data_IF_721711956102
#
_entry.id   IF_721711956102
#
_cell.length_a   1.000
_cell.length_b   1.000
_cell.length_c   1.000
_cell.angle_alpha   90.00
_cell.angle_beta   90.00
_cell.angle_gamma   90.00
#
_symmetry.space_group_name_H-M   'P 1'
#
loop_
_entity.id
_entity.type
_entity.pdbx_description
1 polymer ?
2 non-polymer ?
3 water ?
#
# COMPACT_ATOMS: atom_id res chain seq x y z
N UNK A 12 -17.28 11.91 -7.36
CA UNK A 12 -16.32 12.17 -6.27
C UNK A 12 -15.41 13.36 -6.55
N UNK A 13 -15.21 14.17 -5.51
CA UNK A 13 -14.36 15.36 -5.59
C UNK A 13 -12.89 15.05 -5.33
N UNK A 14 -12.54 13.78 -5.10
CA UNK A 14 -11.18 13.36 -4.80
C UNK A 14 -10.93 12.03 -5.50
N UNK A 15 -9.65 11.65 -5.56
CA UNK A 15 -9.21 10.39 -6.17
C UNK A 15 -9.03 9.35 -5.07
N UNK A 16 -10.01 8.45 -4.90
CA UNK A 16 -9.95 7.51 -3.79
C UNK A 16 -8.77 6.55 -3.91
N UNK A 17 -8.33 6.27 -5.13
CA UNK A 17 -7.20 5.35 -5.31
C UNK A 17 -5.92 5.96 -4.76
N UNK A 18 -5.74 7.26 -4.95
CA UNK A 18 -4.54 7.91 -4.42
C UNK A 18 -4.59 8.00 -2.90
N UNK A 19 -5.77 8.27 -2.33
CA UNK A 19 -5.89 8.29 -0.87
C UNK A 19 -5.51 6.94 -0.28
N UNK A 20 -6.07 5.85 -0.82
CA UNK A 20 -5.77 4.53 -0.28
C UNK A 20 -4.31 4.17 -0.50
N UNK A 21 -3.73 4.60 -1.62
CA UNK A 21 -2.31 4.35 -1.87
C UNK A 21 -1.44 5.07 -0.86
N UNK A 22 -1.76 6.32 -0.55
CA UNK A 22 -1.04 7.05 0.49
C UNK A 22 -1.05 6.29 1.81
N UNK A 23 -2.24 5.83 2.23
CA UNK A 23 -2.35 5.06 3.46
C UNK A 23 -1.59 3.74 3.37
N UNK A 24 -1.69 3.07 2.23
CA UNK A 24 -1.03 1.79 2.04
C UNK A 24 0.49 1.91 2.13
N UNK A 25 1.05 2.89 1.43
CA UNK A 25 2.49 3.06 1.47
C UNK A 25 2.97 3.42 2.88
N UNK A 26 2.12 4.09 3.66
CA UNK A 26 2.45 4.40 5.05
C UNK A 26 2.14 3.26 6.01
N UNK A 27 1.70 2.11 5.49
CA UNK A 27 1.33 0.94 6.30
C UNK A 27 0.30 1.31 7.37
N UNK A 28 -0.60 2.24 7.05
CA UNK A 28 -1.62 2.71 7.98
C UNK A 28 -2.94 1.96 7.76
N UNK A 29 -3.83 2.14 8.72
CA UNK A 29 -5.13 1.49 8.77
C UNK A 29 -6.18 2.60 8.61
N UNK A 30 -7.01 2.49 7.56
CA UNK A 30 -7.95 3.58 7.33
C UNK A 30 -8.86 3.79 8.55
N UNK A 31 -9.19 2.71 9.27
CA UNK A 31 -10.08 2.81 10.43
C UNK A 31 -9.52 3.69 11.55
N UNK A 32 -8.20 3.87 11.62
CA UNK A 32 -7.60 4.66 12.68
C UNK A 32 -6.89 5.90 12.14
N UNK A 33 -7.07 6.21 10.86
CA UNK A 33 -6.37 7.36 10.25
C UNK A 33 -7.13 8.65 10.54
N UNK A 34 -6.39 9.67 10.93
CA UNK A 34 -6.97 10.96 11.29
C UNK A 34 -6.85 11.94 10.12
N UNK A 35 -7.97 12.56 9.78
CA UNK A 35 -8.07 13.55 8.72
C UNK A 35 -8.09 14.95 9.33
N UNK A 36 -7.39 15.89 8.68
CA UNK A 36 -7.48 17.29 9.06
C UNK A 36 -7.77 18.10 7.81
N UNK A 37 -8.87 18.84 7.83
CA UNK A 37 -9.22 19.74 6.74
C UNK A 37 -8.87 21.16 7.20
N UNK A 38 -8.02 21.84 6.44
CA UNK A 38 -7.54 23.17 6.80
C UNK A 38 -7.98 24.17 5.73
N UNK A 39 -8.54 25.29 6.17
CA UNK A 39 -9.02 26.31 5.23
C UNK A 39 -7.83 27.03 4.58
N UNK A 40 -7.86 27.24 3.26
CA UNK A 40 -6.67 27.75 2.57
C UNK A 40 -6.31 29.19 2.93
N UNK A 41 -7.26 30.01 3.39
CA UNK A 41 -7.02 31.44 3.56
C UNK A 41 -6.98 31.78 5.05
N UNK A 42 -5.77 32.08 5.54
CA UNK A 42 -5.58 32.32 6.97
C UNK A 42 -6.47 33.45 7.46
N UNK A 43 -6.62 34.51 6.66
CA UNK A 43 -7.39 35.69 7.05
C UNK A 43 -8.87 35.41 7.28
N UNK A 44 -9.41 34.31 6.74
CA UNK A 44 -10.82 34.00 6.96
C UNK A 44 -11.07 33.45 8.35
N UNK A 45 -10.04 32.94 9.01
CA UNK A 45 -10.11 32.39 10.36
C UNK A 45 -11.24 31.36 10.48
N UNK A 46 -11.13 30.32 9.63
CA UNK A 46 -12.04 29.19 9.58
C UNK A 46 -11.44 28.06 10.39
N UNK A 47 -12.26 27.41 11.20
CA UNK A 47 -11.78 26.33 12.05
C UNK A 47 -11.46 25.07 11.25
N UNK A 48 -10.31 24.46 11.53
CA UNK A 48 -9.96 23.20 10.89
C UNK A 48 -10.87 22.08 11.37
N UNK A 49 -11.12 21.11 10.49
CA UNK A 49 -11.83 19.89 10.88
C UNK A 49 -10.82 18.85 11.34
N UNK A 50 -11.13 18.17 12.43
CA UNK A 50 -10.31 17.06 12.90
C UNK A 50 -11.26 15.89 13.11
N UNK A 51 -11.09 14.83 12.32
CA UNK A 51 -12.15 13.84 12.20
C UNK A 51 -11.54 12.56 11.63
N UNK A 52 -12.22 11.41 11.81
CA UNK A 52 -11.78 10.19 11.12
C UNK A 52 -11.81 10.38 9.60
N UNK A 53 -10.87 9.72 8.93
CA UNK A 53 -10.82 9.78 7.47
C UNK A 53 -11.91 8.88 6.89
N UNK A 54 -12.90 9.47 6.22
CA UNK A 54 -13.93 8.73 5.50
C UNK A 54 -14.17 9.42 4.16
N UNK A 55 -14.67 8.65 3.20
CA UNK A 55 -14.93 9.22 1.89
C UNK A 55 -15.96 10.32 1.93
N UNK A 56 -17.02 10.15 2.73
CA UNK A 56 -18.07 11.16 2.81
C UNK A 56 -17.54 12.46 3.41
N UNK A 57 -16.64 12.36 4.39
CA UNK A 57 -16.11 13.56 5.02
C UNK A 57 -15.13 14.28 4.10
N UNK A 58 -14.25 13.54 3.42
CA UNK A 58 -13.38 14.18 2.44
C UNK A 58 -14.20 14.82 1.33
N UNK A 59 -15.23 14.11 0.84
CA UNK A 59 -16.10 14.68 -0.17
C UNK A 59 -16.65 16.04 0.27
N UNK A 60 -17.11 16.12 1.51
CA UNK A 60 -17.69 17.36 2.05
C UNK A 60 -16.64 18.44 2.22
N UNK A 61 -15.47 18.09 2.76
CA UNK A 61 -14.44 19.11 2.97
C UNK A 61 -13.91 19.66 1.65
N UNK A 62 -13.67 18.79 0.67
CA UNK A 62 -13.10 19.26 -0.61
C UNK A 62 -14.09 20.16 -1.34
N UNK A 63 -15.36 19.74 -1.44
CA UNK A 63 -16.32 20.60 -2.14
C UNK A 63 -16.56 21.91 -1.40
N UNK A 64 -16.46 21.92 -0.05
CA UNK A 64 -16.59 23.17 0.69
C UNK A 64 -15.40 24.09 0.49
N UNK A 65 -14.24 23.55 0.14
CA UNK A 65 -13.09 24.38 -0.20
C UNK A 65 -11.86 24.20 0.69
N UNK A 66 -11.81 23.15 1.50
CA UNK A 66 -10.68 22.92 2.39
C UNK A 66 -9.54 22.19 1.68
N UNK A 67 -8.32 22.39 2.18
CA UNK A 67 -7.22 21.52 1.81
C UNK A 67 -7.21 20.30 2.74
N UNK A 68 -6.57 19.22 2.26
CA UNK A 68 -6.71 17.90 2.87
C UNK A 68 -5.37 17.41 3.38
N UNK A 69 -5.36 16.92 4.62
CA UNK A 69 -4.17 16.45 5.32
C UNK A 69 -4.52 15.21 6.13
N UNK A 70 -3.50 14.40 6.41
CA UNK A 70 -3.65 13.32 7.38
C UNK A 70 -2.54 13.42 8.42
N UNK A 71 -2.87 13.00 9.65
CA UNK A 71 -1.83 12.79 10.65
C UNK A 71 -1.05 11.53 10.24
N UNK A 72 0.27 11.69 10.05
CA UNK A 72 1.08 10.56 9.62
C UNK A 72 1.23 9.55 10.76
N UNK A 73 1.57 10.04 11.95
CA UNK A 73 1.68 9.16 13.10
C UNK A 73 0.34 8.55 13.50
N UNK A 74 0.42 7.55 14.37
CA UNK A 74 -0.74 6.75 14.73
C UNK A 74 -1.13 6.97 16.18
N UNK A 75 -2.43 7.17 16.42
CA UNK A 75 -2.93 7.26 17.78
C UNK A 75 -3.89 8.41 18.06
N UNK A 76 -3.94 9.42 17.19
CA UNK A 76 -4.81 10.56 17.44
C UNK A 76 -4.27 11.81 16.78
N UNK A 77 -4.71 12.95 17.33
CA UNK A 77 -4.50 14.25 16.71
C UNK A 77 -3.41 15.10 17.37
N UNK A 78 -3.09 14.83 18.63
CA UNK A 78 -2.09 15.61 19.35
C UNK A 78 -0.85 14.75 19.59
N UNK A 79 0.27 15.41 19.91
CA UNK A 79 1.52 14.69 20.12
C UNK A 79 1.39 13.61 21.19
N UNK A 80 0.73 13.93 22.32
CA UNK A 80 0.60 12.97 23.40
C UNK A 80 -0.20 11.73 23.01
N UNK A 81 -1.08 11.82 22.01
CA UNK A 81 -1.86 10.67 21.58
C UNK A 81 -1.11 9.77 20.60
N UNK A 82 0.03 10.19 20.09
CA UNK A 82 0.76 9.39 19.10
C UNK A 82 1.59 8.35 19.81
N UNK A 83 1.41 7.08 19.44
CA UNK A 83 2.16 6.00 20.07
C UNK A 83 3.23 5.41 19.16
N UNK A 84 3.17 5.66 17.86
CA UNK A 84 4.20 5.21 16.93
C UNK A 84 4.00 5.93 15.61
N UNK A 85 5.06 5.97 14.82
CA UNK A 85 5.07 6.60 13.51
C UNK A 85 5.77 5.63 12.55
N UNK A 86 5.22 5.47 11.34
CA UNK A 86 5.71 4.46 10.40
C UNK A 86 6.72 4.98 9.39
N UNK A 87 6.99 6.28 9.37
CA UNK A 87 7.87 6.87 8.38
C UNK A 87 8.50 8.14 8.95
N UNK A 88 9.67 8.51 8.46
CA UNK A 88 10.15 9.89 8.57
C UNK A 88 9.89 10.56 7.23
N UNK A 89 9.87 11.89 7.24
CA UNK A 89 9.41 12.63 6.07
C UNK A 89 9.81 14.09 6.20
N UNK A 90 9.88 14.78 5.06
CA UNK A 90 10.17 16.20 5.12
C UNK A 90 10.03 16.88 3.77
N UNK A 91 10.30 18.17 3.77
CA UNK A 91 10.15 18.98 2.57
C UNK A 91 11.08 20.18 2.68
N UNK A 92 11.56 20.66 1.54
CA UNK A 92 12.23 21.96 1.51
C UNK A 92 11.19 23.07 1.46
N UNK A 93 11.51 24.19 2.12
CA UNK A 93 10.58 25.32 2.14
C UNK A 93 10.39 25.93 0.77
N UNK A 94 11.40 25.82 -0.12
CA UNK A 94 11.37 26.43 -1.44
C UNK A 94 12.47 25.80 -2.28
N UNK A 95 12.64 26.29 -3.49
CA UNK A 95 13.58 25.77 -4.46
C UNK A 95 12.89 25.26 -5.70
N UNK A 96 13.60 25.28 -6.83
CA UNK A 96 13.06 24.76 -8.07
C UNK A 96 12.48 23.36 -7.85
N UNK A 97 11.26 23.13 -8.33
CA UNK A 97 10.56 21.88 -8.04
C UNK A 97 11.32 20.67 -8.57
N UNK A 98 11.81 20.76 -9.82
CA UNK A 98 12.59 19.66 -10.39
C UNK A 98 13.83 19.38 -9.56
N UNK A 99 14.50 20.43 -9.06
CA UNK A 99 15.63 20.22 -8.18
C UNK A 99 15.20 19.48 -6.91
N UNK A 100 14.02 19.84 -6.37
CA UNK A 100 13.56 19.25 -5.12
C UNK A 100 13.38 17.73 -5.24
N UNK A 101 12.98 17.26 -6.43
CA UNK A 101 12.70 15.84 -6.58
C UNK A 101 13.94 15.01 -6.33
N UNK A 102 15.10 15.46 -6.79
CA UNK A 102 16.30 14.66 -6.68
C UNK A 102 17.30 15.09 -5.62
N UNK A 103 17.05 16.21 -4.94
CA UNK A 103 18.07 16.82 -4.08
C UNK A 103 18.42 15.98 -2.85
N UNK A 104 17.62 14.96 -2.51
CA UNK A 104 17.98 14.10 -1.38
C UNK A 104 19.31 13.40 -1.63
N UNK A 105 19.64 13.16 -2.91
CA UNK A 105 20.83 12.38 -3.24
C UNK A 105 22.10 13.14 -2.89
N UNK A 106 22.15 14.44 -3.22
CA UNK A 106 23.31 15.27 -2.88
C UNK A 106 23.46 15.49 -1.38
N UNK A 107 22.38 15.32 -0.60
CA UNK A 107 22.44 15.39 0.85
C UNK A 107 23.05 14.16 1.49
N UNK A 108 23.23 13.07 0.73
CA UNK A 108 23.62 11.82 1.33
C UNK A 108 22.49 11.02 1.93
N UNK A 109 21.26 11.35 1.59
CA UNK A 109 20.12 10.56 2.05
C UNK A 109 19.94 9.34 1.16
N UNK A 110 19.35 8.27 1.68
CA UNK A 110 18.94 7.16 0.82
C UNK A 110 17.70 7.55 0.03
N UNK A 111 17.41 6.77 -1.00
CA UNK A 111 16.28 7.08 -1.87
C UNK A 111 14.98 7.01 -1.09
N UNK A 112 14.10 7.99 -1.21
CA UNK A 112 12.82 7.93 -0.48
C UNK A 112 12.01 6.70 -0.88
N UNK A 113 11.24 6.17 0.07
CA UNK A 113 10.30 5.11 -0.25
C UNK A 113 9.29 5.58 -1.30
N UNK A 114 8.81 6.82 -1.16
CA UNK A 114 7.97 7.44 -2.19
C UNK A 114 8.01 8.95 -2.00
N UNK A 115 7.52 9.65 -3.01
CA UNK A 115 7.46 11.10 -2.99
C UNK A 115 6.04 11.53 -3.33
N UNK A 116 5.74 12.79 -3.05
CA UNK A 116 4.40 13.30 -3.24
C UNK A 116 4.46 14.71 -3.84
N UNK A 117 3.74 14.88 -4.92
CA UNK A 117 3.58 16.20 -5.53
C UNK A 117 2.33 16.84 -4.94
N UNK A 118 2.44 17.97 -4.30
CA UNK A 118 1.31 18.54 -3.58
C UNK A 118 0.43 19.43 -4.43
N UNK A 119 0.96 19.98 -5.52
CA UNK A 119 0.32 21.10 -6.18
C UNK A 119 0.83 22.46 -5.74
N UNK A 120 1.53 22.53 -4.62
CA UNK A 120 2.11 23.76 -4.15
C UNK A 120 3.60 23.82 -4.40
N UNK A 121 4.31 24.49 -3.46
CA UNK A 121 5.70 24.85 -3.70
C UNK A 121 6.71 23.78 -3.30
N UNK A 122 6.27 22.65 -2.72
CA UNK A 122 7.20 21.70 -2.15
C UNK A 122 6.86 20.28 -2.57
N UNK A 123 7.88 19.49 -2.83
CA UNK A 123 7.79 18.04 -2.91
C UNK A 123 7.87 17.48 -1.49
N UNK A 124 7.10 16.43 -1.22
CA UNK A 124 7.17 15.73 0.06
C UNK A 124 7.91 14.41 -0.13
N UNK A 125 8.86 14.13 0.76
CA UNK A 125 9.68 12.93 0.70
C UNK A 125 9.38 12.06 1.92
N UNK A 126 9.18 10.76 1.69
CA UNK A 126 8.89 9.81 2.75
C UNK A 126 9.87 8.65 2.75
N UNK A 127 10.30 8.24 3.94
CA UNK A 127 11.08 7.02 4.14
C UNK A 127 10.31 6.13 5.11
N UNK A 128 9.80 5.00 4.62
CA UNK A 128 8.91 4.14 5.39
C UNK A 128 9.70 3.01 6.02
N UNK A 129 9.42 2.72 7.29
CA UNK A 129 10.11 1.66 8.01
C UNK A 129 9.33 0.35 7.94
N UNK A 130 10.04 -0.75 8.19
CA UNK A 130 9.40 -2.06 8.17
C UNK A 130 8.46 -2.28 9.35
N UNK A 131 8.65 -1.55 10.45
CA UNK A 131 7.84 -1.67 11.65
C UNK A 131 7.57 -0.29 12.22
N UNK A 132 6.51 -0.13 13.01
CA UNK A 132 6.26 1.18 13.63
C UNK A 132 7.39 1.54 14.57
N UNK A 133 7.69 2.83 14.65
CA UNK A 133 8.79 3.35 15.45
C UNK A 133 8.20 4.12 16.64
N UNK A 134 8.69 3.82 17.84
CA UNK A 134 8.26 4.54 19.03
C UNK A 134 8.59 6.02 18.91
N UNK A 135 7.82 6.84 19.62
CA UNK A 135 7.94 8.29 19.47
C UNK A 135 9.34 8.82 19.79
N UNK A 136 9.98 8.43 20.90
CA UNK A 136 11.33 8.99 21.17
C UNK A 136 12.34 8.70 20.07
N UNK A 137 12.43 7.44 19.60
CA UNK A 137 13.31 7.10 18.49
C UNK A 137 12.92 7.87 17.23
N UNK A 138 11.63 7.89 16.90
CA UNK A 138 11.17 8.62 15.72
C UNK A 138 11.56 10.09 15.80
N UNK A 139 11.36 10.71 16.97
CA UNK A 139 11.63 12.14 17.11
C UNK A 139 13.08 12.45 16.79
N UNK A 140 14.00 11.59 17.23
CA UNK A 140 15.41 11.80 16.97
C UNK A 140 15.74 11.60 15.49
N UNK A 141 15.18 10.56 14.86
CA UNK A 141 15.40 10.34 13.44
C UNK A 141 14.88 11.51 12.61
N UNK A 142 13.69 12.01 12.96
CA UNK A 142 13.08 13.09 12.18
C UNK A 142 13.90 14.37 12.32
N UNK A 143 14.40 14.64 13.52
CA UNK A 143 15.23 15.82 13.74
C UNK A 143 16.53 15.72 12.96
N UNK A 144 17.14 14.55 12.95
CA UNK A 144 18.38 14.37 12.19
C UNK A 144 18.14 14.51 10.70
N UNK A 145 17.00 13.99 10.21
CA UNK A 145 16.66 14.14 8.80
C UNK A 145 16.52 15.61 8.43
N UNK A 146 15.81 16.37 9.25
CA UNK A 146 15.64 17.80 9.00
C UNK A 146 16.99 18.51 8.93
N UNK A 147 17.88 18.18 9.87
CA UNK A 147 19.18 18.85 9.94
C UNK A 147 20.04 18.54 8.72
N UNK A 148 20.08 17.27 8.31
CA UNK A 148 20.97 16.85 7.24
C UNK A 148 20.51 17.39 5.89
N UNK A 149 19.21 17.39 5.65
CA UNK A 149 18.69 17.87 4.38
C UNK A 149 18.51 19.38 4.34
N UNK A 150 18.43 20.04 5.50
CA UNK A 150 17.97 21.41 5.53
C UNK A 150 16.49 21.53 5.18
N UNK A 151 15.67 20.59 5.63
CA UNK A 151 14.24 20.67 5.42
C UNK A 151 13.63 21.80 6.26
N UNK A 152 12.39 22.13 5.94
CA UNK A 152 11.52 22.92 6.80
C UNK A 152 11.45 22.33 8.21
N UNK A 153 11.91 23.09 9.21
CA UNK A 153 12.03 22.58 10.57
C UNK A 153 10.71 22.53 11.33
N UNK A 154 9.62 23.03 10.73
CA UNK A 154 8.31 22.98 11.36
C UNK A 154 7.81 21.56 11.55
N UNK A 155 8.10 20.67 10.59
CA UNK A 155 7.51 19.34 10.53
C UNK A 155 8.28 18.34 11.41
N UNK A 156 8.32 18.61 12.68
CA UNK A 156 9.09 17.78 13.54
C UNK A 156 8.37 17.03 14.67
N UNK A 157 7.10 17.29 14.87
CA UNK A 157 6.36 16.73 16.01
C UNK A 157 5.60 15.47 15.59
N UNK A 158 5.35 14.54 16.52
CA UNK A 158 4.80 13.24 16.10
C UNK A 158 3.37 13.30 15.55
N UNK A 159 2.57 14.32 15.88
CA UNK A 159 1.24 14.44 15.30
C UNK A 159 1.21 15.33 14.06
N UNK A 160 2.36 15.59 13.44
CA UNK A 160 2.41 16.43 12.25
C UNK A 160 1.50 15.88 11.16
N UNK A 161 0.68 16.78 10.54
CA UNK A 161 -0.16 16.40 9.41
C UNK A 161 0.58 16.70 8.11
N UNK A 162 0.29 15.94 7.07
CA UNK A 162 0.89 16.13 5.75
C UNK A 162 -0.21 16.06 4.70
N UNK A 163 0.00 16.81 3.61
CA UNK A 163 -0.95 16.84 2.50
C UNK A 163 -1.31 15.43 2.05
N UNK A 164 -2.60 15.18 1.86
CA UNK A 164 -3.12 13.86 1.48
C UNK A 164 -3.17 13.73 -0.04
N UNK A 165 -2.62 12.63 -0.57
CA UNK A 165 -2.67 12.37 -2.01
C UNK A 165 -4.10 12.21 -2.48
N UNK A 166 -4.35 12.60 -3.73
CA UNK A 166 -5.66 12.43 -4.32
C UNK A 166 -6.66 13.52 -4.03
N UNK A 167 -6.28 14.56 -3.28
CA UNK A 167 -7.16 15.69 -3.03
C UNK A 167 -6.57 16.95 -3.63
N UNK A 168 -7.41 17.91 -4.01
CA UNK A 168 -6.88 19.11 -4.68
C UNK A 168 -6.20 20.09 -3.72
N UNK A 169 -5.14 20.70 -4.25
CA UNK A 169 -4.56 21.93 -3.73
C UNK A 169 -5.51 23.05 -4.14
N UNK A 170 -6.24 23.63 -3.18
CA UNK A 170 -7.40 24.44 -3.52
C UNK A 170 -7.05 25.72 -4.28
N UNK A 171 -5.84 26.23 -4.11
CA UNK A 171 -5.48 27.47 -4.79
C UNK A 171 -5.40 27.27 -6.30
N UNK A 172 -4.89 26.12 -6.75
CA UNK A 172 -4.74 25.83 -8.17
C UNK A 172 -5.67 24.75 -8.70
N UNK A 173 -6.22 23.90 -7.84
CA UNK A 173 -6.98 22.77 -8.28
C UNK A 173 -6.17 21.55 -8.64
N UNK A 174 -4.83 21.65 -8.68
CA UNK A 174 -3.99 20.48 -8.96
C UNK A 174 -4.20 19.42 -7.88
N UNK A 175 -4.38 18.16 -8.30
CA UNK A 175 -4.63 17.07 -7.36
C UNK A 175 -3.30 16.47 -6.94
N UNK A 176 -3.09 16.34 -5.63
CA UNK A 176 -1.83 15.80 -5.13
C UNK A 176 -1.64 14.36 -5.61
N UNK A 177 -0.40 14.02 -5.96
CA UNK A 177 -0.11 12.75 -6.62
C UNK A 177 1.12 12.10 -6.01
N UNK A 178 1.03 10.81 -5.69
CA UNK A 178 2.19 10.03 -5.28
C UNK A 178 3.00 9.65 -6.50
N UNK A 179 4.33 9.71 -6.39
CA UNK A 179 5.18 9.32 -7.49
C UNK A 179 6.50 8.79 -6.95
N UNK A 180 7.25 8.09 -7.82
CA UNK A 180 8.55 7.50 -7.48
C UNK A 180 8.46 6.54 -6.29
N UNK A 181 7.36 5.81 -6.18
CA UNK A 181 7.28 4.76 -5.17
C UNK A 181 8.21 3.60 -5.55
N UNK A 182 8.94 3.10 -4.56
CA UNK A 182 9.91 2.04 -4.80
C UNK A 182 9.55 0.75 -4.09
N UNK A 183 8.66 0.80 -3.11
CA UNK A 183 8.35 -0.36 -2.31
C UNK A 183 9.34 -0.66 -1.21
N UNK A 184 10.43 0.10 -1.11
CA UNK A 184 11.48 -0.23 -0.16
C UNK A 184 11.10 0.19 1.25
N UNK A 185 11.50 -0.63 2.22
CA UNK A 185 11.25 -0.38 3.64
C UNK A 185 12.60 -0.28 4.34
N UNK A 186 12.73 0.70 5.23
CA UNK A 186 13.99 0.97 5.92
C UNK A 186 13.95 0.43 7.33
N UNK A 187 15.13 0.31 7.91
CA UNK A 187 15.27 -0.09 9.28
C UNK A 187 15.69 1.10 10.12
N UNK A 188 15.00 1.38 11.23
CA UNK A 188 15.31 2.60 12.00
C UNK A 188 16.71 2.63 12.58
N UNK A 189 17.27 1.47 12.93
CA UNK A 189 18.63 1.45 13.42
C UNK A 189 19.64 1.77 12.34
N UNK A 190 19.46 1.21 11.15
CA UNK A 190 20.32 1.56 10.02
C UNK A 190 20.18 3.04 9.68
N UNK A 191 18.95 3.56 9.76
CA UNK A 191 18.72 4.96 9.45
C UNK A 191 19.43 5.87 10.46
N UNK A 192 19.47 5.45 11.72
CA UNK A 192 20.16 6.24 12.73
C UNK A 192 21.66 6.37 12.43
N UNK A 193 22.25 5.36 11.78
CA UNK A 193 23.67 5.41 11.45
C UNK A 193 23.96 6.35 10.28
N UNK A 194 23.08 6.38 9.27
CA UNK A 194 23.32 7.22 8.10
C UNK A 194 22.96 8.68 8.34
N UNK A 195 22.05 8.97 9.28
CA UNK A 195 21.68 10.31 9.69
C UNK A 195 22.51 10.71 10.90
N UNK A 196 23.25 11.81 10.82
CA UNK A 196 24.03 12.41 11.92
C UNK A 196 23.15 13.05 12.99
N UNK B 12 8.20 -0.72 -21.12
CA UNK B 12 7.94 -1.69 -20.05
C UNK B 12 6.76 -2.60 -20.36
N UNK B 13 6.93 -3.88 -20.12
CA UNK B 13 5.94 -4.90 -20.43
C UNK B 13 4.91 -5.08 -19.33
N UNK B 14 5.01 -4.31 -18.24
CA UNK B 14 4.16 -4.46 -17.07
C UNK B 14 3.91 -3.09 -16.49
N UNK B 15 2.92 -3.00 -15.59
CA UNK B 15 2.58 -1.75 -14.91
C UNK B 15 3.17 -1.81 -13.51
N UNK B 16 4.27 -1.09 -13.30
CA UNK B 16 4.97 -1.15 -12.02
C UNK B 16 4.09 -0.62 -10.88
N UNK B 17 3.20 0.34 -11.16
CA UNK B 17 2.39 0.89 -10.06
C UNK B 17 1.41 -0.14 -9.53
N UNK B 18 0.85 -0.98 -10.40
CA UNK B 18 -0.02 -2.07 -9.97
C UNK B 18 0.76 -3.13 -9.20
N UNK B 19 1.98 -3.45 -9.63
CA UNK B 19 2.79 -4.41 -8.87
C UNK B 19 3.04 -3.88 -7.46
N UNK B 20 3.48 -2.63 -7.35
CA UNK B 20 3.78 -2.08 -6.03
C UNK B 20 2.52 -1.98 -5.17
N UNK B 21 1.38 -1.62 -5.80
CA UNK B 21 0.12 -1.57 -5.05
C UNK B 21 -0.26 -2.94 -4.51
N UNK B 22 -0.10 -3.99 -5.31
CA UNK B 22 -0.40 -5.35 -4.84
C UNK B 22 0.43 -5.68 -3.60
N UNK B 23 1.73 -5.41 -3.66
CA UNK B 23 2.61 -5.67 -2.52
C UNK B 23 2.21 -4.82 -1.33
N UNK B 24 1.89 -3.55 -1.60
CA UNK B 24 1.55 -2.61 -0.54
C UNK B 24 0.28 -3.03 0.19
N UNK B 25 -0.77 -3.38 -0.56
CA UNK B 25 -2.00 -3.83 0.09
C UNK B 25 -1.78 -5.10 0.91
N UNK B 26 -0.85 -5.97 0.50
CA UNK B 26 -0.51 -7.15 1.28
C UNK B 26 0.50 -6.86 2.39
N UNK B 27 0.91 -5.60 2.55
CA UNK B 27 1.88 -5.21 3.57
C UNK B 27 3.19 -5.99 3.43
N UNK B 28 3.56 -6.31 2.20
CA UNK B 28 4.78 -7.04 1.91
C UNK B 28 5.93 -6.07 1.60
N UNK B 29 7.13 -6.63 1.57
CA UNK B 29 8.38 -5.92 1.33
C UNK B 29 8.89 -6.37 -0.03
N UNK B 30 9.09 -5.44 -0.97
CA UNK B 30 9.60 -5.81 -2.28
C UNK B 30 10.92 -6.58 -2.17
N UNK B 31 11.75 -6.24 -1.18
CA UNK B 31 13.05 -6.87 -1.06
C UNK B 31 12.97 -8.36 -0.72
N UNK B 32 11.85 -8.85 -0.18
CA UNK B 32 11.72 -10.25 0.18
C UNK B 32 10.58 -10.93 -0.57
N UNK B 33 9.99 -10.29 -1.56
CA UNK B 33 8.89 -10.91 -2.28
C UNK B 33 9.42 -11.87 -3.34
N UNK B 34 8.76 -13.02 -3.44
CA UNK B 34 9.13 -14.05 -4.39
C UNK B 34 8.14 -14.07 -5.57
N UNK B 35 8.69 -14.13 -6.77
CA UNK B 35 7.96 -14.15 -8.03
C UNK B 35 7.94 -15.57 -8.58
N UNK B 36 6.84 -15.97 -9.21
CA UNK B 36 6.78 -17.21 -9.96
C UNK B 36 6.28 -16.90 -11.37
N UNK B 37 7.04 -17.31 -12.36
CA UNK B 37 6.63 -17.20 -13.76
C UNK B 37 6.26 -18.61 -14.23
N UNK B 38 5.02 -18.77 -14.69
CA UNK B 38 4.54 -20.07 -15.16
C UNK B 38 4.24 -19.97 -16.65
N UNK B 39 4.72 -20.96 -17.40
CA UNK B 39 4.46 -20.97 -18.83
C UNK B 39 3.00 -21.32 -19.09
N UNK B 40 2.33 -20.62 -20.01
CA UNK B 40 0.88 -20.83 -20.17
C UNK B 40 0.50 -22.20 -20.71
N UNK B 41 1.37 -22.91 -21.42
CA UNK B 41 0.99 -24.15 -22.11
C UNK B 41 1.68 -25.34 -21.46
N UNK B 42 0.91 -26.12 -20.71
CA UNK B 42 1.48 -27.27 -20.01
C UNK B 42 2.17 -28.22 -20.98
N UNK B 43 1.62 -28.39 -22.19
CA UNK B 43 2.18 -29.35 -23.14
C UNK B 43 3.59 -28.98 -23.62
N UNK B 44 4.05 -27.73 -23.41
CA UNK B 44 5.39 -27.34 -23.82
C UNK B 44 6.47 -27.73 -22.84
N UNK B 45 6.10 -28.20 -21.64
CA UNK B 45 7.06 -28.69 -20.63
C UNK B 45 8.14 -27.67 -20.33
N UNK B 46 7.72 -26.44 -20.03
CA UNK B 46 8.61 -25.34 -19.68
C UNK B 46 8.59 -25.20 -18.16
N UNK B 47 9.78 -25.21 -17.54
CA UNK B 47 9.89 -25.13 -16.10
C UNK B 47 9.58 -23.71 -15.61
N UNK B 48 8.80 -23.62 -14.53
CA UNK B 48 8.47 -22.32 -13.98
C UNK B 48 9.71 -21.65 -13.39
N UNK B 49 9.70 -20.31 -13.41
CA UNK B 49 10.74 -19.55 -12.71
C UNK B 49 10.32 -19.31 -11.28
N UNK B 50 11.27 -19.42 -10.35
CA UNK B 50 11.09 -18.98 -8.97
C UNK B 50 12.25 -18.03 -8.66
N UNK B 51 11.93 -16.74 -8.46
CA UNK B 51 12.94 -15.69 -8.44
C UNK B 51 12.64 -14.63 -7.38
N UNK B 52 13.60 -13.77 -7.03
CA UNK B 52 13.24 -12.48 -6.43
C UNK B 52 12.34 -11.70 -7.38
N UNK B 53 11.43 -10.92 -6.81
CA UNK B 53 10.63 -10.00 -7.60
C UNK B 53 11.49 -8.77 -7.93
N UNK B 54 11.89 -8.64 -9.19
CA UNK B 54 12.62 -7.46 -9.67
C UNK B 54 12.02 -7.01 -10.99
N UNK B 55 12.18 -5.72 -11.29
CA UNK B 55 11.68 -5.19 -12.55
C UNK B 55 12.23 -5.90 -13.76
N UNK B 56 13.55 -6.16 -13.77
CA UNK B 56 14.16 -6.87 -14.89
C UNK B 56 13.58 -8.27 -15.04
N UNK B 57 13.40 -8.99 -13.93
CA UNK B 57 12.84 -10.34 -14.00
C UNK B 57 11.45 -10.33 -14.62
N UNK B 58 10.59 -9.42 -14.17
CA UNK B 58 9.24 -9.38 -14.70
C UNK B 58 9.26 -9.00 -16.18
N UNK B 59 10.07 -7.99 -16.54
CA UNK B 59 10.19 -7.60 -17.94
C UNK B 59 10.56 -8.78 -18.81
N UNK B 60 11.55 -9.56 -18.36
CA UNK B 60 12.03 -10.69 -19.14
C UNK B 60 10.99 -11.81 -19.20
N UNK B 61 10.35 -12.10 -18.07
CA UNK B 61 9.35 -13.16 -18.06
C UNK B 61 8.18 -12.81 -18.96
N UNK B 62 7.65 -11.60 -18.83
CA UNK B 62 6.51 -11.21 -19.66
C UNK B 62 6.90 -11.22 -21.12
N UNK B 63 8.09 -10.67 -21.48
CA UNK B 63 8.53 -10.60 -22.87
C UNK B 63 8.68 -12.00 -23.47
N UNK B 64 9.16 -12.96 -22.66
CA UNK B 64 9.33 -14.31 -23.19
C UNK B 64 8.02 -15.09 -23.27
N UNK B 65 6.94 -14.63 -22.63
CA UNK B 65 5.65 -15.26 -22.74
C UNK B 65 5.08 -15.92 -21.50
N UNK B 66 5.66 -15.68 -20.32
CA UNK B 66 5.17 -16.30 -19.08
C UNK B 66 4.02 -15.51 -18.46
N UNK B 67 3.19 -16.21 -17.69
CA UNK B 67 2.25 -15.61 -16.75
C UNK B 67 2.96 -15.31 -15.42
N UNK B 68 2.40 -14.35 -14.67
CA UNK B 68 3.07 -13.74 -13.52
C UNK B 68 2.31 -13.98 -12.23
N UNK B 69 3.02 -14.44 -11.19
CA UNK B 69 2.43 -14.71 -9.87
C UNK B 69 3.41 -14.30 -8.77
N UNK B 70 2.89 -14.05 -7.56
CA UNK B 70 3.74 -13.87 -6.40
C UNK B 70 3.34 -14.85 -5.30
N UNK B 71 4.32 -15.27 -4.52
CA UNK B 71 4.04 -16.01 -3.30
C UNK B 71 3.47 -15.03 -2.27
N UNK B 72 2.24 -15.28 -1.82
CA UNK B 72 1.62 -14.36 -0.87
C UNK B 72 2.30 -14.45 0.49
N UNK B 73 2.48 -15.67 1.02
CA UNK B 73 3.18 -15.83 2.28
C UNK B 73 4.63 -15.38 2.18
N UNK B 74 5.25 -15.19 3.34
CA UNK B 74 6.60 -14.65 3.42
C UNK B 74 7.60 -15.71 3.87
N UNK B 75 8.80 -15.68 3.29
CA UNK B 75 9.87 -16.58 3.70
C UNK B 75 10.54 -17.40 2.62
N UNK B 76 9.94 -17.54 1.45
CA UNK B 76 10.59 -18.26 0.36
C UNK B 76 9.58 -18.83 -0.63
N UNK B 77 10.04 -19.83 -1.38
CA UNK B 77 9.27 -20.38 -2.49
C UNK B 77 8.47 -21.63 -2.14
N UNK B 78 8.80 -22.32 -1.05
CA UNK B 78 8.16 -23.59 -0.74
C UNK B 78 7.49 -23.51 0.63
N UNK B 79 6.54 -24.44 0.85
CA UNK B 79 5.71 -24.39 2.06
C UNK B 79 6.57 -24.35 3.32
N UNK B 80 7.62 -25.17 3.38
CA UNK B 80 8.42 -25.24 4.60
C UNK B 80 9.20 -23.95 4.89
N UNK B 81 9.35 -23.07 3.91
CA UNK B 81 10.08 -21.83 4.11
C UNK B 81 9.19 -20.70 4.59
N UNK B 82 7.88 -20.88 4.56
CA UNK B 82 6.96 -19.78 4.88
C UNK B 82 6.91 -19.61 6.39
N UNK B 83 7.15 -18.39 6.86
CA UNK B 83 7.11 -18.11 8.28
C UNK B 83 5.83 -17.41 8.71
N UNK B 84 5.20 -16.65 7.82
CA UNK B 84 3.94 -16.00 8.15
C UNK B 84 3.25 -15.57 6.86
N UNK B 85 1.96 -15.28 6.97
CA UNK B 85 1.16 -14.81 5.85
C UNK B 85 0.32 -13.62 6.33
N UNK B 86 0.18 -12.60 5.49
CA UNK B 86 -0.47 -11.36 5.88
C UNK B 86 -1.94 -11.29 5.50
N UNK B 87 -2.48 -12.30 4.84
CA UNK B 87 -3.84 -12.23 4.33
C UNK B 87 -4.37 -13.63 4.11
N UNK B 88 -5.70 -13.77 4.19
CA UNK B 88 -6.38 -14.93 3.61
C UNK B 88 -7.00 -14.47 2.31
N UNK B 89 -7.25 -15.43 1.41
CA UNK B 89 -7.60 -15.10 0.03
C UNK B 89 -8.16 -16.35 -0.65
N UNK B 90 -8.88 -16.12 -1.73
CA UNK B 90 -9.40 -17.26 -2.48
C UNK B 90 -10.11 -16.80 -3.73
N UNK B 91 -10.64 -17.79 -4.46
CA UNK B 91 -11.34 -17.55 -5.71
C UNK B 91 -12.30 -18.70 -5.96
N UNK B 92 -13.36 -18.41 -6.71
CA UNK B 92 -14.23 -19.46 -7.23
C UNK B 92 -13.66 -20.00 -8.54
N UNK B 93 -13.76 -21.32 -8.69
CA UNK B 93 -13.22 -22.01 -9.86
C UNK B 93 -13.84 -21.54 -11.17
N UNK B 94 -15.13 -21.18 -11.12
CA UNK B 94 -15.84 -20.73 -12.31
C UNK B 94 -17.03 -19.88 -11.86
N UNK B 95 -17.90 -19.53 -12.80
CA UNK B 95 -19.06 -18.72 -12.49
C UNK B 95 -19.02 -17.39 -13.17
N UNK B 96 -20.18 -16.83 -13.47
CA UNK B 96 -20.26 -15.53 -14.12
C UNK B 96 -19.39 -14.49 -13.39
N UNK B 97 -18.60 -13.74 -14.17
CA UNK B 97 -17.63 -12.83 -13.58
C UNK B 97 -18.29 -11.81 -12.66
N UNK B 98 -19.38 -11.19 -13.14
CA UNK B 98 -20.06 -10.20 -12.32
C UNK B 98 -20.62 -10.82 -11.05
N UNK B 99 -21.11 -12.06 -11.14
CA UNK B 99 -21.53 -12.76 -9.93
C UNK B 99 -20.35 -12.91 -8.97
N UNK B 100 -19.18 -13.32 -9.49
CA UNK B 100 -18.01 -13.56 -8.64
C UNK B 100 -17.63 -12.33 -7.84
N UNK B 101 -17.78 -11.15 -8.43
CA UNK B 101 -17.36 -9.91 -7.75
C UNK B 101 -18.12 -9.75 -6.44
N UNK B 102 -19.42 -10.01 -6.45
CA UNK B 102 -20.21 -9.70 -5.27
C UNK B 102 -20.61 -10.87 -4.41
N UNK B 103 -20.30 -12.10 -4.83
CA UNK B 103 -20.89 -13.27 -4.19
C UNK B 103 -20.38 -13.55 -2.78
N UNK B 104 -19.33 -12.84 -2.33
CA UNK B 104 -18.89 -12.96 -0.95
C UNK B 104 -19.98 -12.51 0.03
N UNK B 105 -20.87 -11.61 -0.39
CA UNK B 105 -21.82 -11.07 0.56
C UNK B 105 -22.92 -12.09 0.87
N UNK B 106 -23.48 -12.71 -0.16
CA UNK B 106 -24.50 -13.74 0.06
C UNK B 106 -23.94 -14.91 0.86
N UNK B 107 -22.63 -15.14 0.77
CA UNK B 107 -21.95 -16.22 1.55
C UNK B 107 -21.92 -15.80 3.06
N UNK B 108 -22.05 -14.52 3.40
CA UNK B 108 -21.86 -14.10 4.77
C UNK B 108 -20.44 -13.72 5.14
N UNK B 109 -19.58 -13.45 4.16
CA UNK B 109 -18.22 -12.98 4.40
C UNK B 109 -18.22 -11.46 4.61
N UNK B 110 -17.26 -10.94 5.38
CA UNK B 110 -17.03 -9.49 5.38
C UNK B 110 -16.45 -9.06 4.04
N UNK B 111 -16.59 -7.77 3.76
CA UNK B 111 -16.11 -7.23 2.51
C UNK B 111 -14.61 -7.47 2.37
N UNK B 112 -14.14 -7.97 1.24
CA UNK B 112 -12.69 -8.12 1.05
C UNK B 112 -11.97 -6.80 1.24
N UNK B 113 -10.73 -6.89 1.75
CA UNK B 113 -9.85 -5.73 1.76
C UNK B 113 -9.62 -5.19 0.35
N UNK B 114 -9.46 -6.09 -0.63
CA UNK B 114 -9.36 -5.68 -2.02
C UNK B 114 -9.65 -6.88 -2.90
N UNK B 115 -9.94 -6.60 -4.16
CA UNK B 115 -10.19 -7.65 -5.13
C UNK B 115 -9.25 -7.46 -6.30
N UNK B 116 -9.12 -8.49 -7.12
CA UNK B 116 -8.22 -8.43 -8.26
C UNK B 116 -8.85 -9.13 -9.46
N UNK B 117 -8.85 -8.45 -10.57
CA UNK B 117 -9.29 -9.02 -11.83
C UNK B 117 -8.06 -9.63 -12.52
N UNK B 118 -8.12 -10.90 -12.82
CA UNK B 118 -6.92 -11.58 -13.30
C UNK B 118 -6.66 -11.40 -14.78
N UNK B 119 -7.65 -10.98 -15.55
CA UNK B 119 -7.57 -11.08 -17.00
C UNK B 119 -8.02 -12.41 -17.56
N UNK B 120 -8.37 -13.38 -16.70
CA UNK B 120 -8.88 -14.67 -17.10
C UNK B 120 -10.30 -14.90 -16.61
N UNK B 121 -10.54 -16.05 -16.02
CA UNK B 121 -11.90 -16.47 -15.70
C UNK B 121 -12.32 -16.18 -14.27
N UNK B 122 -11.42 -15.63 -13.44
CA UNK B 122 -11.65 -15.57 -12.00
C UNK B 122 -11.39 -14.17 -11.43
N UNK B 123 -12.14 -13.85 -10.39
CA UNK B 123 -11.86 -12.75 -9.49
C UNK B 123 -11.12 -13.31 -8.28
N UNK B 124 -10.11 -12.59 -7.80
CA UNK B 124 -9.43 -12.95 -6.56
C UNK B 124 -9.87 -12.01 -5.44
N UNK B 125 -10.09 -12.59 -4.26
CA UNK B 125 -10.56 -11.86 -3.08
C UNK B 125 -9.54 -12.00 -1.96
N UNK B 126 -9.21 -10.88 -1.31
CA UNK B 126 -8.22 -10.85 -0.25
C UNK B 126 -8.78 -10.18 0.99
N UNK B 127 -8.48 -10.75 2.15
CA UNK B 127 -8.73 -10.13 3.45
C UNK B 127 -7.39 -10.00 4.16
N UNK B 128 -6.92 -8.76 4.34
CA UNK B 128 -5.59 -8.48 4.89
C UNK B 128 -5.70 -8.25 6.39
N UNK B 129 -4.76 -8.81 7.14
CA UNK B 129 -4.72 -8.64 8.60
C UNK B 129 -3.78 -7.51 9.00
N UNK B 130 -3.99 -6.99 10.22
CA UNK B 130 -3.15 -5.89 10.68
C UNK B 130 -1.73 -6.33 11.00
N UNK B 131 -1.50 -7.62 11.23
CA UNK B 131 -0.20 -8.16 11.57
C UNK B 131 0.00 -9.49 10.84
N UNK B 132 1.24 -9.92 10.65
CA UNK B 132 1.48 -11.24 10.06
C UNK B 132 0.93 -12.34 10.96
N UNK B 133 0.34 -13.35 10.34
CA UNK B 133 -0.25 -14.49 11.04
C UNK B 133 0.66 -15.69 10.86
N UNK B 134 0.94 -16.39 11.95
CA UNK B 134 1.80 -17.57 11.85
C UNK B 134 1.14 -18.63 10.99
N UNK B 135 1.96 -19.48 10.36
CA UNK B 135 1.43 -20.46 9.40
C UNK B 135 0.43 -21.42 10.03
N UNK B 136 0.66 -21.98 11.23
CA UNK B 136 -0.37 -22.87 11.79
C UNK B 136 -1.74 -22.22 11.92
N UNK B 137 -1.80 -21.02 12.49
CA UNK B 137 -3.08 -20.33 12.61
C UNK B 137 -3.61 -19.89 11.25
N UNK B 138 -2.71 -19.43 10.36
CA UNK B 138 -3.15 -19.02 9.03
C UNK B 138 -3.81 -20.18 8.30
N UNK B 139 -3.22 -21.37 8.41
CA UNK B 139 -3.72 -22.52 7.66
C UNK B 139 -5.16 -22.84 8.05
N UNK B 140 -5.49 -22.74 9.34
CA UNK B 140 -6.87 -22.98 9.77
C UNK B 140 -7.81 -21.92 9.23
N UNK B 141 -7.44 -20.63 9.36
CA UNK B 141 -8.27 -19.56 8.85
C UNK B 141 -8.54 -19.73 7.35
N UNK B 142 -7.46 -19.99 6.58
CA UNK B 142 -7.60 -20.15 5.14
C UNK B 142 -8.53 -21.30 4.82
N UNK B 143 -8.40 -22.42 5.53
CA UNK B 143 -9.25 -23.57 5.31
C UNK B 143 -10.71 -23.25 5.64
N UNK B 144 -10.94 -22.53 6.74
CA UNK B 144 -12.31 -22.14 7.08
C UNK B 144 -12.89 -21.18 6.06
N UNK B 145 -12.07 -20.27 5.51
CA UNK B 145 -12.56 -19.39 4.45
C UNK B 145 -12.97 -20.20 3.22
N UNK B 146 -12.12 -21.14 2.80
CA UNK B 146 -12.43 -21.96 1.63
C UNK B 146 -13.77 -22.67 1.84
N UNK B 147 -13.97 -23.22 3.04
CA UNK B 147 -15.18 -23.99 3.33
C UNK B 147 -16.43 -23.12 3.27
N UNK B 148 -16.40 -21.96 3.90
CA UNK B 148 -17.59 -21.11 3.95
C UNK B 148 -17.96 -20.56 2.58
N UNK B 149 -16.97 -20.15 1.79
CA UNK B 149 -17.25 -19.55 0.49
C UNK B 149 -17.44 -20.58 -0.61
N UNK B 150 -17.01 -21.82 -0.40
CA UNK B 150 -16.97 -22.80 -1.47
C UNK B 150 -15.94 -22.43 -2.52
N UNK B 151 -14.82 -21.84 -2.10
CA UNK B 151 -13.73 -21.46 -2.99
C UNK B 151 -13.00 -22.71 -3.50
N UNK B 152 -12.24 -22.52 -4.58
CA UNK B 152 -11.33 -23.54 -5.09
C UNK B 152 -10.43 -24.03 -3.96
N UNK B 153 -10.54 -25.33 -3.64
CA UNK B 153 -9.81 -25.88 -2.49
C UNK B 153 -8.32 -26.05 -2.73
N UNK B 154 -7.77 -25.79 -3.92
CA UNK B 154 -6.35 -25.97 -4.12
C UNK B 154 -5.52 -24.88 -3.44
N UNK B 155 -6.08 -23.66 -3.34
CA UNK B 155 -5.33 -22.50 -2.83
C UNK B 155 -5.28 -22.47 -1.30
N UNK B 156 -4.75 -23.56 -0.73
CA UNK B 156 -4.81 -23.78 0.71
C UNK B 156 -3.46 -23.79 1.41
N UNK B 157 -2.34 -23.89 0.66
CA UNK B 157 -1.01 -24.11 1.24
C UNK B 157 -0.29 -22.78 1.45
N UNK B 158 0.67 -22.72 2.39
CA UNK B 158 1.21 -21.41 2.77
C UNK B 158 2.05 -20.74 1.69
N UNK B 159 2.67 -21.50 0.77
CA UNK B 159 3.45 -20.88 -0.30
C UNK B 159 2.63 -20.72 -1.58
N UNK B 160 1.32 -20.77 -1.48
CA UNK B 160 0.44 -20.61 -2.64
C UNK B 160 0.75 -19.30 -3.36
N UNK B 161 0.93 -19.37 -4.70
CA UNK B 161 1.12 -18.17 -5.51
C UNK B 161 -0.23 -17.67 -6.01
N UNK B 162 -0.31 -16.37 -6.22
CA UNK B 162 -1.49 -15.74 -6.78
C UNK B 162 -1.09 -14.79 -7.88
N UNK B 163 -1.96 -14.67 -8.88
CA UNK B 163 -1.75 -13.79 -10.02
C UNK B 163 -1.36 -12.37 -9.60
N UNK B 164 -0.31 -11.85 -10.22
CA UNK B 164 0.28 -10.56 -9.84
C UNK B 164 -0.35 -9.41 -10.62
N UNK B 165 -0.83 -8.39 -9.89
CA UNK B 165 -1.42 -7.23 -10.56
C UNK B 165 -0.38 -6.52 -11.42
N UNK B 166 -0.83 -5.98 -12.54
CA UNK B 166 0.03 -5.21 -13.41
C UNK B 166 0.74 -5.99 -14.50
N UNK B 167 0.53 -7.30 -14.57
CA UNK B 167 1.14 -8.14 -15.59
C UNK B 167 0.06 -8.78 -16.46
N UNK B 168 0.36 -9.05 -17.72
CA UNK B 168 -0.68 -9.60 -18.60
C UNK B 168 -0.93 -11.07 -18.37
N UNK B 169 -2.21 -11.43 -18.46
CA UNK B 169 -2.64 -12.79 -18.68
C UNK B 169 -2.34 -13.14 -20.14
N UNK B 170 -1.54 -14.20 -20.37
CA UNK B 170 -1.01 -14.40 -21.71
C UNK B 170 -2.06 -14.84 -22.72
N UNK B 171 -3.11 -15.55 -22.28
CA UNK B 171 -4.13 -16.00 -23.24
C UNK B 171 -4.97 -14.83 -23.75
N UNK B 172 -5.47 -13.98 -22.87
CA UNK B 172 -6.31 -12.85 -23.29
C UNK B 172 -5.51 -11.57 -23.52
N UNK B 173 -4.28 -11.49 -23.01
CA UNK B 173 -3.53 -10.26 -23.07
C UNK B 173 -3.93 -9.23 -22.03
N UNK B 174 -4.99 -9.47 -21.26
CA UNK B 174 -5.45 -8.46 -20.31
C UNK B 174 -4.50 -8.33 -19.13
N UNK B 175 -4.23 -7.10 -18.73
CA UNK B 175 -3.37 -6.85 -17.58
C UNK B 175 -4.21 -6.98 -16.30
N UNK B 176 -3.74 -7.81 -15.36
CA UNK B 176 -4.42 -7.98 -14.08
C UNK B 176 -4.46 -6.65 -13.32
N UNK B 177 -5.58 -6.38 -12.65
CA UNK B 177 -5.78 -5.08 -12.04
C UNK B 177 -6.50 -5.22 -10.70
N UNK B 178 -6.04 -4.46 -9.72
CA UNK B 178 -6.67 -4.42 -8.40
C UNK B 178 -7.88 -3.50 -8.46
N UNK B 179 -8.96 -3.89 -7.79
CA UNK B 179 -10.12 -3.01 -7.71
C UNK B 179 -10.81 -3.25 -6.38
N UNK B 180 -11.70 -2.31 -6.03
CA UNK B 180 -12.49 -2.36 -4.80
C UNK B 180 -11.61 -2.44 -3.56
N UNK B 181 -10.46 -1.76 -3.58
CA UNK B 181 -9.69 -1.62 -2.36
C UNK B 181 -10.45 -0.74 -1.37
N UNK B 182 -10.42 -1.13 -0.11
CA UNK B 182 -11.10 -0.42 0.95
C UNK B 182 -10.19 0.17 2.00
N UNK B 183 -8.94 -0.29 2.09
CA UNK B 183 -8.02 0.14 3.12
C UNK B 183 -8.20 -0.56 4.45
N UNK B 184 -9.15 -1.48 4.56
CA UNK B 184 -9.50 -2.08 5.85
C UNK B 184 -8.63 -3.27 6.16
N UNK B 185 -8.31 -3.44 7.44
CA UNK B 185 -7.47 -4.51 7.93
C UNK B 185 -8.25 -5.36 8.92
N UNK B 186 -8.08 -6.66 8.86
CA UNK B 186 -8.83 -7.55 9.73
C UNK B 186 -7.96 -8.04 10.89
N UNK B 187 -8.62 -8.50 11.93
CA UNK B 187 -7.95 -9.11 13.07
C UNK B 187 -8.16 -10.62 13.02
N UNK B 188 -7.11 -11.43 13.20
CA UNK B 188 -7.27 -12.88 13.03
C UNK B 188 -8.22 -13.48 14.06
N UNK B 189 -8.22 -12.94 15.28
CA UNK B 189 -9.10 -13.47 16.32
C UNK B 189 -10.57 -13.26 15.98
N UNK B 190 -10.92 -12.04 15.63
CA UNK B 190 -12.29 -11.71 15.23
C UNK B 190 -12.72 -12.45 14.01
N UNK B 191 -11.80 -12.65 13.15
CA UNK B 191 -12.09 -13.40 11.92
C UNK B 191 -12.46 -14.84 12.25
N UNK B 192 -11.88 -15.38 13.32
CA UNK B 192 -12.31 -16.68 13.84
C UNK B 192 -13.75 -16.66 14.30
N UNK B 193 -14.23 -15.51 14.77
CA UNK B 193 -15.64 -15.41 15.16
C UNK B 193 -16.57 -15.59 13.98
N UNK B 194 -16.24 -14.98 12.83
CA UNK B 194 -17.17 -15.00 11.71
C UNK B 194 -17.02 -16.22 10.81
N UNK B 195 -15.88 -16.92 10.87
CA UNK B 195 -15.64 -18.06 9.99
C UNK B 195 -16.04 -19.36 10.69
N UNK B 196 -17.15 -20.03 10.28
CA UNK B 196 -17.63 -21.28 10.87
C UNK B 196 -16.70 -22.47 10.60
X LIG C 1 14.84 -2.70 3.06
X LIG D 1 -10.38 -3.25 11.02
X LIG E 1 13.85 -21.17 -3.87
#
# INVERSE_FOLDING_TARGET
GTGDGSMSTPAPAFDRDQILLHLSLLRKDIATTRYRAIWPRREDKVKAWTTPLTGATVQDAVTQGFNSYIVVGDGGDSDAEITSVNAIFGEWDDGDLAWQVGAWEACGLPRPSFQLRTGGKSIHHYWVFHSPVDVPAWTELQARLIALAGFDTTNRNPSRVMRLAGCPHQRTGEVAQIFNATGELYDPGQMLQVLP
GTGDGSMSTPAPAFDRDQILLHLSLLRKDIATTRYRAIWPRREDKVKAWTTPLTGATVQDAVTQGFNSYIVVGDGGDSDAEITSVNAIFGEWDDGDLAWQVGAWEACGLPRPSFQLRTGGKSIHHYWVFHSPVDVPAWTELQARLIALAGFDTTNRNPSRVMRLAGCPHQRTGEVAQIFNATGELYDPGQMLQVLP
CA CA
CA CA
CA CA
#
